data_IF_350648905083
#
_entry.id   IF_350648905083
#
_cell.length_a   1.000
_cell.length_b   1.000
_cell.length_c   1.000
_cell.angle_alpha   90.00
_cell.angle_beta   90.00
_cell.angle_gamma   90.00
#
_symmetry.space_group_name_H-M   'P 1'
#
loop_
_entity.id
_entity.type
_entity.pdbx_description
1 polymer ?
#
# COMPACT_ATOMS: atom_id res chain seq x y z
N UNK A 1 -10.28 9.92 -14.82
CA UNK A 1 -9.59 9.83 -13.47
C UNK A 1 -8.01 10.49 -13.87
N UNK A 2 -7.56 11.12 -12.71
CA UNK A 2 -6.53 11.75 -13.11
C UNK A 2 -5.21 11.36 -12.22
N UNK A 3 -4.65 10.45 -12.40
CA UNK A 3 -3.26 9.70 -11.05
C UNK A 3 -2.57 10.82 -11.03
N UNK A 4 -2.33 11.42 -9.79
CA UNK A 4 -1.74 12.20 -9.13
C UNK A 4 0.09 11.47 -8.45
N UNK A 5 -0.14 10.18 -8.54
CA UNK A 5 1.09 9.40 -7.65
C UNK A 5 1.01 8.04 -8.28
N UNK A 6 2.03 7.29 -8.67
CA UNK A 6 2.34 5.88 -8.67
C UNK A 6 3.33 5.46 -7.66
N UNK A 7 2.46 4.68 -6.69
CA UNK A 7 3.59 3.28 -5.58
C UNK A 7 3.92 2.56 -6.31
N UNK A 8 5.04 2.37 -5.90
CA UNK A 8 5.53 1.10 -6.56
C UNK A 8 6.04 0.08 -5.47
N UNK A 9 5.26 -1.34 -5.27
CA UNK A 9 5.68 -2.35 -4.40
C UNK A 9 6.71 -2.54 -4.87
N UNK A 10 8.05 -2.53 -5.02
CA UNK A 10 9.05 -2.65 -5.23
C UNK A 10 9.35 -3.97 -5.36
N UNK A 11 8.58 -4.65 -4.07
CA UNK A 11 8.77 -6.49 -3.71
C UNK A 11 8.06 -6.51 -2.64
N UNK A 12 7.19 -7.79 -2.67
CA UNK A 12 6.57 -8.49 -1.52
C UNK A 12 7.76 -8.70 -0.32
N UNK A 13 8.98 -8.76 -0.27
CA UNK A 13 9.75 -9.68 0.59
C UNK A 13 9.75 -8.29 1.44
N UNK A 14 9.77 -8.80 2.51
CA UNK A 14 10.08 -7.82 3.95
C UNK A 14 10.93 -8.03 5.40
N UNK A 15 11.56 -7.76 5.62
CA UNK A 15 12.14 -8.36 7.22
C UNK A 15 11.54 -8.38 8.03
N UNK A 16 10.29 -8.01 8.29
CA UNK A 16 8.98 -8.00 8.88
C UNK A 16 8.01 -9.38 8.54
N UNK A 17 7.22 -9.11 9.39
CA UNK A 17 6.17 -10.44 8.94
C UNK A 17 4.67 -9.41 10.11
N UNK A 18 4.50 -7.95 10.26
CA UNK A 18 4.17 -7.63 11.08
C UNK A 18 2.19 -8.01 10.71
N UNK A 19 1.71 -7.88 12.05
CA UNK A 19 0.42 -8.30 12.40
C UNK A 19 -1.00 -7.62 11.86
N UNK A 20 -0.48 -6.23 11.50
CA UNK A 20 -1.04 -5.25 10.56
C UNK A 20 -0.85 -5.04 8.97
N UNK A 21 0.23 -5.96 8.18
CA UNK A 21 0.28 -5.77 7.38
C UNK A 21 -0.75 -5.95 6.25
N UNK A 22 -0.75 -5.64 5.26
CA UNK A 22 -1.93 -5.47 4.22
C UNK A 22 -1.11 -6.37 2.89
N UNK A 23 -0.16 -6.30 2.80
CA UNK A 23 0.36 -7.01 1.34
C UNK A 23 0.95 -8.16 1.76
N UNK A 24 0.79 -8.82 3.09
CA UNK A 24 1.22 -9.97 3.33
C UNK A 24 2.99 -10.31 3.05
N UNK A 25 3.43 -8.95 3.44
CA UNK A 25 4.88 -9.00 3.61
C UNK A 25 5.83 -10.05 4.35
N UNK A 26 6.61 -10.62 3.68
CA UNK A 26 7.42 -11.36 4.18
C UNK A 26 9.13 -11.67 4.16
N UNK A 27 9.41 -12.29 5.22
CA UNK A 27 11.03 -12.84 4.28
C UNK A 27 11.19 -13.85 3.03
N UNK A 28 9.97 -14.34 3.23
CA UNK A 28 9.47 -15.55 2.28
C UNK A 28 8.70 -15.07 0.99
N UNK A 29 7.90 -14.33 0.92
CA UNK A 29 7.41 -13.62 -0.25
C UNK A 29 8.06 -13.05 -1.15
N UNK A 30 7.40 -13.45 -2.39
CA UNK A 30 8.20 -13.45 -3.70
C UNK A 30 7.27 -12.30 -4.57
N UNK A 31 8.42 -11.75 -5.70
CA UNK A 31 8.28 -10.82 -6.14
C UNK A 31 9.21 -9.67 -6.22
N UNK A 32 9.19 -9.29 -7.24
CA UNK A 32 10.51 -7.96 -7.02
C UNK A 32 10.35 -7.62 -8.66
N UNK A 33 10.04 -6.44 -8.76
CA UNK A 33 10.49 -5.92 -10.12
C UNK A 33 12.00 -5.49 -10.80
N UNK A 34 12.11 -5.88 -11.82
CA UNK A 34 13.26 -5.65 -11.99
C UNK A 34 13.74 -4.00 -12.42
N UNK A 35 14.75 -3.65 -13.16
CA UNK A 35 15.09 -2.28 -13.45
C UNK A 35 14.43 -1.54 -14.78
N UNK A 36 13.84 -2.51 -15.55
CA UNK A 36 13.54 -2.60 -16.73
C UNK A 36 11.57 -2.30 -16.41
N UNK A 37 11.51 -2.94 -15.16
CA UNK A 37 9.82 -2.60 -15.04
C UNK A 37 9.77 -1.56 -14.69
N UNK A 38 10.84 -1.05 -13.52
CA UNK A 38 10.66 0.35 -12.76
C UNK A 38 10.71 1.28 -14.12
N UNK A 39 11.45 1.49 -14.36
CA UNK A 39 11.94 2.06 -16.14
C UNK A 39 10.88 2.26 -17.05
N UNK A 40 9.94 1.37 -17.27
CA UNK A 40 8.93 1.29 -18.29
C UNK A 40 7.80 1.82 -17.68
N UNK A 41 7.71 2.10 -16.17
CA UNK A 41 6.55 2.54 -16.14
C UNK A 41 6.57 4.06 -15.50
N UNK A 42 8.33 4.10 -14.88
CA UNK A 42 8.28 5.95 -14.80
C UNK A 42 8.03 6.41 -16.48
N UNK A 43 8.27 5.48 -17.58
CA UNK A 43 7.84 6.17 -18.98
C UNK A 43 6.32 6.22 -19.00
N UNK A 44 6.00 5.11 -19.20
CA UNK A 44 4.40 5.25 -18.86
C UNK A 44 3.91 6.30 -18.12
N UNK A 45 4.34 6.70 -16.77
CA UNK A 45 3.52 7.49 -15.88
C UNK A 45 3.89 8.97 -16.41
N UNK A 46 5.14 9.58 -16.76
CA UNK A 46 5.23 10.41 -17.97
C UNK A 46 4.55 10.76 -18.64
N UNK A 47 4.02 9.66 -19.55
CA UNK A 47 3.31 9.52 -20.85
C UNK A 47 1.72 10.18 -20.48
N UNK A 48 1.25 9.82 -19.05
CA UNK A 48 0.00 10.40 -18.44
C UNK A 48 -0.04 11.63 -18.37
N UNK A 49 0.92 12.39 -17.89
CA UNK A 49 1.30 13.71 -17.96
C UNK A 49 0.57 14.71 -16.52
N UNK A 50 -0.22 13.74 -16.06
CA UNK A 50 -0.67 13.89 -14.54
C UNK A 50 0.10 13.72 -13.24
N UNK A 51 0.81 12.87 -13.69
CA UNK A 51 2.01 12.02 -12.80
C UNK A 51 2.92 13.05 -11.70
N UNK A 52 2.72 13.39 -10.70
CA UNK A 52 3.95 14.09 -9.95
C UNK A 52 4.84 13.52 -8.75
N UNK A 53 3.99 12.47 -8.36
CA UNK A 53 5.19 11.98 -7.46
C UNK A 53 5.11 9.98 -7.72
N UNK A 54 6.19 9.69 -7.38
CA UNK A 54 6.84 8.21 -7.51
C UNK A 54 7.14 7.59 -6.22
N UNK A 55 6.26 6.89 -5.36
CA UNK A 55 6.82 6.45 -4.18
C UNK A 55 7.63 4.97 -4.45
N UNK A 56 8.77 4.74 -4.10
CA UNK A 56 9.01 3.56 -3.93
C UNK A 56 8.90 2.86 -2.41
N UNK A 57 8.37 1.98 -2.53
CA UNK A 57 7.63 0.91 -1.09
C UNK A 57 7.62 -0.38 -1.38
N UNK A 58 6.50 -1.19 -0.61
CA UNK A 58 6.60 -2.69 -0.94
C UNK A 58 6.08 -3.73 0.31
N UNK A 59 7.07 -5.04 0.44
CA UNK A 59 7.39 -5.53 1.80
C UNK A 59 8.23 -4.51 1.96
N UNK A 60 9.76 -4.10 1.76
CA UNK A 60 10.94 -3.35 2.45
C UNK A 60 11.42 -3.55 1.23
N UNK A 61 11.47 -2.19 0.34
CA UNK A 61 12.05 -1.42 -0.95
C UNK A 61 14.19 -1.49 -0.78
N UNK A 62 14.14 -1.20 0.65
CA UNK A 62 16.04 -0.77 1.19
C UNK A 62 16.83 -2.47 0.58
N UNK A 63 15.89 -4.02 0.51
CA UNK A 63 16.29 -5.13 -0.12
C UNK A 63 16.73 -5.50 -1.28
N UNK A 64 16.16 -4.38 -1.93
CA UNK A 64 16.78 -4.23 -3.22
C UNK A 64 17.21 -2.69 -3.46
N UNK A 65 18.30 -2.40 -2.99
CA UNK A 65 18.46 -1.41 -2.77
C UNK A 65 19.41 -0.51 -4.22
N UNK A 66 20.36 -1.10 -4.88
CA UNK A 66 20.84 -0.72 -6.23
C UNK A 66 19.50 -0.15 -7.03
N UNK A 67 18.03 -1.53 -7.21
CA UNK A 67 17.49 -1.15 -7.99
C UNK A 67 16.79 0.20 -7.57
N UNK A 68 16.23 0.31 -6.55
CA UNK A 68 15.62 1.83 -6.25
C UNK A 68 16.17 2.95 -6.39
N UNK A 69 17.48 3.03 -6.26
CA UNK A 69 18.51 4.20 -6.40
C UNK A 69 18.26 4.13 -7.76
N UNK A 70 18.44 3.16 -9.02
CA UNK A 70 18.85 3.60 -10.61
C UNK A 70 16.99 3.62 -10.49
N UNK A 71 16.28 3.48 -9.93
CA UNK A 71 15.06 4.12 -10.18
C UNK A 71 14.66 5.55 -9.91
N UNK A 72 14.82 5.45 -8.79
CA UNK A 72 14.78 7.33 -8.06
C UNK A 72 15.72 8.66 -8.85
N UNK A 73 16.78 7.67 -9.59
CA UNK A 73 17.82 8.73 -10.33
C UNK A 73 16.84 8.90 -11.54
N UNK A 74 16.13 7.90 -12.07
CA UNK A 74 15.33 8.24 -13.19
C UNK A 74 14.33 8.72 -12.98
N UNK A 75 13.10 8.53 -11.93
CA UNK A 75 12.52 9.42 -11.76
C UNK A 75 12.50 11.08 -11.65
N UNK A 76 13.81 11.58 -10.52
CA UNK A 76 14.06 12.59 -10.44
C UNK A 76 14.58 13.33 -11.58
N UNK A 77 15.53 12.19 -12.95
CA UNK A 77 16.11 13.19 -14.14
C UNK A 77 14.23 13.10 -14.99
N UNK A 78 13.30 12.77 -14.89
CA UNK A 78 11.50 12.88 -15.81
C UNK A 78 10.94 14.21 -15.12
N UNK A 79 11.45 14.51 -13.59
CA UNK A 79 10.81 15.37 -13.09
C UNK A 79 9.59 15.18 -12.36
N UNK A 80 9.83 14.09 -11.82
CA UNK A 80 8.98 13.53 -10.42
C UNK A 80 9.14 14.02 -9.16
N UNK A 81 8.69 13.93 -8.60
CA UNK A 81 8.73 14.14 -6.67
C UNK A 81 9.10 12.77 -6.70
N UNK A 82 10.05 12.59 -5.77
CA UNK A 82 10.16 10.64 -4.87
C UNK A 82 10.51 10.50 -3.41
N UNK A 83 9.19 9.72 -3.34
CA UNK A 83 9.31 9.54 -2.03
C UNK A 83 9.39 8.08 -1.33
N UNK A 84 9.80 7.51 -0.36
CA UNK A 84 10.34 6.09 0.23
C UNK A 84 9.51 6.05 1.38
N UNK A 85 9.20 4.78 1.22
CA UNK A 85 8.84 4.15 2.75
C UNK A 85 9.74 2.93 3.24
N UNK A 86 10.00 2.99 4.35
CA UNK A 86 10.86 1.81 4.71
C UNK A 86 10.58 1.73 6.24
N UNK A 87 10.98 0.34 6.83
CA UNK A 87 11.23 -0.23 8.51
C UNK A 87 12.15 -0.11 8.65
N UNK A 88 13.31 0.56 8.14
CA UNK A 88 14.13 1.11 8.61
C UNK A 88 15.35 0.50 9.12
N UNK A 89 15.29 -1.45 8.87
CA UNK A 89 15.83 -2.42 9.37
C UNK A 89 17.35 -2.42 8.81
N UNK A 90 17.80 -1.67 8.23
CA UNK A 90 19.70 -0.50 7.99
C UNK A 90 19.56 0.14 8.89
N UNK A 91 19.32 0.99 9.96
CA UNK A 91 19.53 1.95 11.10
C UNK A 91 20.26 1.28 11.95
N UNK A 92 21.14 0.01 11.55
CA UNK A 92 21.78 -0.83 12.88
C UNK A 92 22.88 0.20 13.61
N UNK A 93 23.20 1.50 13.37
CA UNK A 93 23.97 2.67 13.47
C UNK A 93 23.46 3.66 13.51
N UNK A 94 24.17 4.83 14.44
CA UNK A 94 23.90 6.19 13.17
C UNK A 94 25.12 5.99 12.22
N UNK A 95 26.25 5.72 12.18
CA UNK A 95 26.68 5.97 10.97
C UNK A 95 26.36 5.10 10.05
N UNK A 96 25.93 3.84 9.82
CA UNK A 96 25.45 2.78 9.11
C UNK A 96 24.36 3.85 8.53
N UNK A 97 23.53 4.13 8.99
CA UNK A 97 22.24 5.04 8.69
C UNK A 97 22.55 5.89 7.98
N UNK A 98 23.48 6.77 8.06
CA UNK A 98 24.02 7.79 7.15
C UNK A 98 24.63 7.34 5.93
N UNK A 99 24.81 6.46 5.90
CA UNK A 99 25.79 6.01 4.77
C UNK A 99 24.60 5.00 3.95
N UNK A 100 23.50 4.64 4.50
CA UNK A 100 22.62 4.23 3.72
C UNK A 100 21.70 5.15 2.88
N UNK A 101 21.57 6.34 4.01
CA UNK A 101 21.00 7.80 3.44
C UNK A 101 21.66 8.45 2.23
N UNK A 102 22.82 8.60 2.49
CA UNK A 102 24.05 9.61 2.01
C UNK A 102 23.22 9.68 0.31
N UNK A 103 23.32 8.34 -0.52
CA UNK A 103 22.46 8.51 -1.43
C UNK A 103 21.23 9.38 -1.87
N UNK A 104 20.44 8.83 -0.95
CA UNK A 104 19.05 9.34 -1.04
C UNK A 104 19.08 11.13 -1.06
N UNK A 105 19.87 11.48 -0.44
CA UNK A 105 20.03 12.64 0.22
C UNK A 105 20.92 13.62 -1.41
N UNK A 106 21.79 12.54 -1.95
CA UNK A 106 22.32 13.05 -3.14
C UNK A 106 21.51 13.13 -3.94
N UNK A 107 20.04 12.50 -4.26
CA UNK A 107 19.16 12.17 -5.16
C UNK A 107 18.24 13.19 -5.49
N UNK A 108 17.76 13.97 -3.91
CA UNK A 108 17.10 14.96 -3.66
C UNK A 108 15.64 14.24 -3.41
N UNK A 109 15.73 12.94 -2.60
CA UNK A 109 14.48 12.32 -2.22
C UNK A 109 13.58 13.41 -1.74
N UNK A 110 12.44 13.48 -1.77
CA UNK A 110 11.03 14.42 -2.05
C UNK A 110 10.21 14.27 -0.48
N UNK A 111 10.41 12.87 0.32
CA UNK A 111 9.96 12.41 1.12
C UNK A 111 10.63 10.95 1.25
N UNK A 112 10.81 10.85 2.57
CA UNK A 112 11.18 9.99 3.61
C UNK A 112 10.32 9.30 4.40
N UNK A 113 9.55 8.29 4.34
CA UNK A 113 8.60 8.00 5.50
C UNK A 113 9.09 6.59 6.34
N UNK A 114 9.33 6.97 7.84
CA UNK A 114 10.23 5.64 8.17
C UNK A 114 8.90 4.80 8.90
N UNK A 115 8.73 3.61 9.31
CA UNK A 115 7.62 3.01 9.81
C UNK A 115 8.41 3.24 11.24
N UNK A 116 7.62 3.41 12.57
CA UNK A 116 7.89 3.86 13.64
C UNK A 116 6.46 3.01 14.58
N UNK A 117 6.18 2.02 15.09
CA UNK A 117 5.03 1.10 15.04
C UNK A 117 5.33 0.36 16.49
N UNK A 118 4.65 -0.25 16.93
CA UNK A 118 4.70 -1.48 17.96
C UNK A 118 4.70 -2.58 16.90
N UNK A 119 4.33 -2.86 16.03
CA UNK A 119 4.37 -3.96 15.34
C UNK A 119 5.81 -4.56 14.64
N UNK A 120 6.54 -3.23 14.53
CA UNK A 120 7.72 -3.48 13.61
C UNK A 120 8.58 -3.39 14.92
N UNK A 121 8.47 -2.66 16.05
CA UNK A 121 9.71 -2.21 17.48
C UNK A 121 8.90 -2.74 18.66
N UNK A 122 7.85 -3.16 18.98
CA UNK A 122 7.38 -3.03 20.02
C UNK A 122 7.30 -1.38 21.06
N UNK A 123 6.87 -1.34 22.25
CA UNK A 123 6.79 -0.19 22.68
C UNK A 123 8.28 0.04 23.25
N UNK A 124 9.14 0.51 22.32
CA UNK A 124 10.41 0.92 22.66
C UNK A 124 10.62 2.47 22.58
N UNK A 125 11.83 2.91 23.71
CA UNK A 125 11.61 4.39 23.70
C UNK A 125 13.05 4.58 22.61
N UNK A 126 14.13 3.34 22.46
CA UNK A 126 14.90 3.85 21.27
C UNK A 126 14.99 2.21 20.44
N UNK A 127 14.61 2.40 19.15
CA UNK A 127 14.78 1.45 17.85
C UNK A 127 15.61 2.11 16.82
N UNK A 128 15.53 0.93 15.81
CA UNK A 128 16.26 1.07 14.43
C UNK A 128 15.21 2.64 13.75
N UNK A 129 14.23 2.34 13.39
CA UNK A 129 13.44 3.66 13.10
C UNK A 129 13.89 5.14 13.53
N UNK A 130 13.75 5.18 14.86
CA UNK A 130 14.79 6.19 15.39
C UNK A 130 16.17 6.73 15.10
N UNK A 131 16.73 6.38 15.18
CA UNK A 131 18.29 6.49 14.69
C UNK A 131 18.00 6.62 13.39
N UNK A 132 17.28 5.93 12.42
CA UNK A 132 17.02 5.83 11.19
C UNK A 132 16.23 7.64 10.92
N UNK A 133 15.85 8.19 11.58
CA UNK A 133 15.26 9.39 11.59
C UNK A 133 15.99 10.72 11.73
N UNK A 134 16.97 10.38 12.87
CA UNK A 134 17.97 11.38 13.03
C UNK A 134 18.81 11.20 12.16
N UNK A 135 19.14 10.12 11.66
CA UNK A 135 20.44 10.25 10.92
C UNK A 135 19.78 11.02 9.21
N UNK A 136 18.67 10.71 9.14
CA UNK A 136 18.05 11.60 8.05
C UNK A 136 17.84 13.08 8.32
N UNK A 137 17.19 13.49 9.37
CA UNK A 137 17.53 14.76 10.10
C UNK A 137 18.71 15.59 9.87
N UNK A 138 19.75 14.81 10.05
CA UNK A 138 21.28 15.50 10.24
C UNK A 138 21.40 15.34 8.45
N UNK A 139 21.13 14.98 7.58
CA UNK A 139 21.54 14.64 6.45
C UNK A 139 20.81 15.91 5.77
N UNK A 140 19.65 16.55 5.93
CA UNK A 140 18.74 17.19 5.69
C UNK A 140 17.76 16.78 4.61
N UNK A 141 16.89 15.54 5.11
CA UNK A 141 16.50 14.49 4.09
C UNK A 141 14.86 14.95 4.89
N UNK A 142 13.70 15.17 3.80
CA UNK A 142 12.09 15.31 4.58
C UNK A 142 12.09 14.09 4.96
N UNK A 143 11.80 13.96 5.98
CA UNK A 143 11.53 12.63 7.06
C UNK A 143 10.35 13.17 8.10
N UNK A 144 9.45 11.78 7.80
CA UNK A 144 8.71 11.70 8.98
C UNK A 144 8.11 10.21 9.37
N UNK A 145 7.14 10.09 9.99
CA UNK A 145 7.38 8.75 10.58
C UNK A 145 6.04 8.38 10.15
N UNK A 146 5.89 6.59 9.88
CA UNK A 146 4.07 6.08 9.96
C UNK A 146 4.28 5.51 11.43
N UNK A 147 3.20 5.60 11.63
CA UNK A 147 2.90 4.77 13.02
C UNK A 147 1.58 4.31 12.92
N UNK A 148 1.52 3.15 13.06
CA UNK A 148 -0.17 2.29 13.16
C UNK A 148 -0.20 1.91 14.61
N UNK A 149 -1.42 2.43 15.48
CA UNK A 149 -1.34 2.40 16.93
C UNK A 149 -2.48 0.75 16.65
N UNK A 150 -1.98 0.03 17.80
CA UNK A 150 -2.61 -1.25 17.96
C UNK A 150 -4.32 -1.06 18.09
N UNK A 151 -5.25 -1.83 17.44
CA UNK A 151 -6.51 -1.76 17.77
C UNK A 151 -6.56 -1.87 19.37
N UNK A 152 -7.85 -0.97 19.60
CA UNK A 152 -8.42 -0.66 20.95
C UNK A 152 -9.78 -1.30 21.15
N UNK A 153 -10.27 -1.71 22.02
CA UNK A 153 -11.40 -1.84 22.27
C UNK A 153 -12.52 -1.30 22.49
N UNK A 154 -12.15 0.05 22.23
CA UNK A 154 -13.10 1.32 22.82
C UNK A 154 -13.25 1.93 21.18
N UNK A 155 -13.82 2.14 20.31
CA UNK A 155 -14.41 2.72 19.58
C UNK A 155 -14.38 4.22 19.27
N UNK A 156 -12.82 4.70 18.14
CA UNK A 156 -12.97 5.47 18.24
C UNK A 156 -12.87 6.13 16.86
N UNK A 157 -13.25 7.43 16.42
CA UNK A 157 -13.32 8.22 14.75
C UNK A 157 -12.37 7.48 14.09
N UNK A 158 -11.97 7.49 12.91
CA UNK A 158 -10.50 7.54 12.23
C UNK A 158 -10.59 8.61 11.43
N UNK A 159 -9.51 9.30 11.48
CA UNK A 159 -8.85 10.33 11.04
C UNK A 159 -8.43 10.16 9.48
N UNK A 160 -8.01 10.93 8.90
CA UNK A 160 -7.68 10.87 7.42
C UNK A 160 -8.94 11.33 6.27
N UNK A 161 -8.13 11.90 5.53
CA UNK A 161 -8.55 12.33 3.65
C UNK A 161 -8.79 11.29 3.29
N UNK A 162 -10.26 10.84 2.51
CA UNK A 162 -10.58 9.94 1.47
C UNK A 162 -10.05 10.23 0.04
N UNK A 163 -8.84 9.15 -0.18
CA UNK A 163 -8.12 8.83 -0.96
C UNK A 163 -6.19 9.20 -0.65
N UNK A 164 -6.25 9.25 0.67
CA UNK A 164 -4.90 10.09 0.62
C UNK A 164 -4.27 8.74 1.74
N UNK A 165 -3.08 8.73 1.56
CA UNK A 165 -2.22 8.22 2.79
C UNK A 165 -2.46 8.26 3.85
N UNK A 166 -2.76 7.28 4.55
CA UNK A 166 -3.13 7.18 6.28
C UNK A 166 -1.41 7.44 7.16
N UNK A 167 -1.69 8.41 6.83
CA UNK A 167 -0.11 8.72 8.23
C UNK A 167 -0.64 8.46 9.56
N UNK A 168 -0.34 7.47 10.32
CA UNK A 168 -0.96 7.15 11.80
C UNK A 168 -2.17 6.99 11.41
N UNK A 169 -2.58 6.29 12.63
CA UNK A 169 -3.80 5.86 13.19
C UNK A 169 -4.15 4.47 13.23
N UNK A 170 -5.80 4.12 13.13
CA UNK A 170 -5.60 2.55 13.79
C UNK A 170 -5.56 1.84 12.51
N UNK A 171 -5.41 0.38 12.93
CA UNK A 171 -5.82 -0.55 12.10
C UNK A 171 -6.85 -0.62 10.74
N UNK A 172 -6.27 -0.68 9.56
CA UNK A 172 -7.50 -0.79 8.85
C UNK A 172 -7.72 -2.92 8.53
N UNK A 173 -8.53 -3.06 8.67
CA UNK A 173 -8.71 -4.55 8.88
C UNK A 173 -9.42 -5.15 7.43
N UNK A 174 -7.86 -5.53 6.81
CA UNK A 174 -7.30 -5.90 5.43
C UNK A 174 -6.28 -6.72 5.35
N UNK A 175 -5.70 -7.58 4.48
CA UNK A 175 -4.30 -8.89 4.91
C UNK A 175 -4.75 -9.52 6.09
N UNK A 176 -3.33 -9.39 6.54
CA UNK A 176 -3.18 -10.15 8.03
C UNK A 176 -3.50 -9.81 9.14
N UNK A 177 -4.45 -8.17 9.33
CA UNK A 177 -4.82 -7.81 10.23
C UNK A 177 -5.98 -8.20 10.53
N UNK A 178 -6.83 -8.75 9.27
CA UNK A 178 -7.74 -9.74 9.44
C UNK A 178 -8.14 -10.75 10.80
N UNK A 179 -6.83 -12.12 10.27
CA UNK A 179 -6.77 -13.11 11.05
C UNK A 179 -6.36 -12.74 12.60
N UNK A 180 -5.17 -11.46 12.44
CA UNK A 180 -4.27 -11.71 13.85
C UNK A 180 -5.34 -10.54 14.32
N UNK A 181 -5.82 -9.46 14.12
CA UNK A 181 -5.92 -8.41 15.11
C UNK A 181 -7.43 -8.30 15.69
N UNK A 182 -8.34 -8.75 14.56
CA UNK A 182 -9.73 -8.91 14.79
C UNK A 182 -10.33 -9.42 16.00
N UNK A 183 -9.83 -10.65 16.25
CA UNK A 183 -10.53 -10.90 17.29
C UNK A 183 -10.35 -10.33 18.69
N UNK A 184 -11.98 -10.41 19.66
CA UNK A 184 -12.18 -9.61 21.18
C UNK A 184 -12.32 -7.98 20.54
N UNK A 185 -12.48 -7.54 19.25
CA UNK A 185 -12.79 -6.87 19.00
C UNK A 185 -14.37 -6.26 18.88
N UNK A 186 -14.77 -4.53 19.13
CA UNK A 186 -16.64 -4.44 19.37
C UNK A 186 -16.41 -4.75 17.64
N UNK A 187 -17.60 -5.37 17.08
CA UNK A 187 -18.12 -5.23 15.73
C UNK A 187 -19.35 -4.66 15.57
N UNK A 188 -19.84 -4.41 14.49
CA UNK A 188 -21.04 -3.97 14.11
C UNK A 188 -21.89 -4.14 12.93
N UNK A 189 -22.95 -4.67 12.68
CA UNK A 189 -23.76 -5.12 11.57
C UNK A 189 -23.33 -4.66 10.59
N UNK A 190 -23.45 -5.99 9.69
CA UNK A 190 -22.34 -5.57 8.43
C UNK A 190 -23.52 -4.82 7.36
N UNK A 191 -24.56 -4.41 7.36
CA UNK A 191 -25.43 -3.50 6.26
C UNK A 191 -25.26 -1.78 7.49
N UNK A 192 -24.28 -1.45 8.07
CA UNK A 192 -23.77 -0.19 8.48
C UNK A 192 -22.74 0.36 7.82
N UNK A 193 -22.06 -0.81 7.09
CA UNK A 193 -20.96 -0.89 6.23
C UNK A 193 -21.11 0.04 4.69
N UNK A 194 -22.06 0.96 4.77
CA UNK A 194 -22.28 0.98 3.20
C UNK A 194 -21.31 1.78 2.07
N UNK A 195 -20.48 2.52 2.95
CA UNK A 195 -19.23 3.45 2.24
C UNK A 195 -17.86 2.52 2.58
N UNK A 196 -17.33 3.52 1.06
CA UNK A 196 -15.54 3.18 1.41
C UNK A 196 -14.89 4.25 1.94
N UNK A 197 -14.84 4.34 2.99
CA UNK A 197 -14.27 5.29 3.65
C UNK A 197 -12.62 5.89 3.59
N UNK A 198 -11.96 4.97 2.53
CA UNK A 198 -10.22 4.79 2.79
C UNK A 198 -9.85 5.43 1.18
N UNK A 199 -10.72 4.77 -0.06
CA UNK A 199 -10.42 4.80 -1.15
C UNK A 199 -11.72 5.59 -1.73
N UNK A 200 -11.17 6.23 -2.78
CA UNK A 200 -12.18 7.34 -3.69
C UNK A 200 -12.32 6.72 -5.16
N UNK A 201 -12.79 5.88 -5.05
CA UNK A 201 -12.85 4.70 -6.32
C UNK A 201 -13.41 5.57 -7.61
N UNK A 202 -13.83 6.87 -7.33
CA UNK A 202 -14.76 7.80 -8.55
C UNK A 202 -13.63 9.07 -8.98
N UNK A 203 -12.60 9.39 -8.40
CA UNK A 203 -11.47 9.63 -8.64
C UNK A 203 -10.35 9.61 -8.02
N UNK A 204 -9.97 8.35 -7.72
CA UNK A 204 -8.32 7.78 -7.83
C UNK A 204 -7.31 8.87 -7.98
N UNK A 205 -6.55 9.28 -6.84
CA UNK A 205 -5.74 10.22 -7.03
C UNK A 205 -4.26 9.17 -7.15
N UNK A 206 -4.37 8.08 -6.83
CA UNK A 206 -2.37 7.34 -6.68
C UNK A 206 -3.03 5.62 -6.72
N UNK A 207 -2.47 4.87 -7.05
CA UNK A 207 -2.55 3.16 -7.36
C UNK A 207 -0.81 3.55 -6.92
N UNK A 208 -0.93 1.88 -6.75
CA UNK A 208 0.40 0.87 -6.40
C UNK A 208 0.20 -0.14 -7.63
N UNK A 209 1.50 -0.20 -7.99
CA UNK A 209 1.77 -1.01 -9.03
C UNK A 209 2.33 -1.93 -8.42
N UNK A 210 2.58 -3.57 -8.59
CA UNK A 210 2.96 -4.36 -7.85
C UNK A 210 4.40 -5.16 -8.96
N UNK A 211 4.74 -6.43 -8.29
CA UNK A 211 6.22 -6.62 -9.11
C UNK A 211 5.69 -7.84 -10.43
N UNK A 212 4.25 -8.60 -9.90
CA UNK A 212 3.68 -8.98 -11.25
C UNK A 212 3.12 -7.82 -11.71
N UNK A 213 2.75 -6.64 -11.77
CA UNK A 213 2.52 -5.78 -12.77
C UNK A 213 0.80 -5.67 -12.43
N UNK A 214 0.37 -5.65 -11.50
CA UNK A 214 -1.29 -5.34 -11.23
C UNK A 214 -1.00 -4.29 -11.04
N UNK A 215 -1.71 -3.34 -11.29
CA UNK A 215 -2.26 -2.08 -10.92
C UNK A 215 -3.16 -1.98 -9.81
N UNK A 216 -3.22 -1.73 -8.89
CA UNK A 216 -4.11 -1.40 -7.12
C UNK A 216 -4.67 -0.09 -7.16
N UNK A 217 -6.06 -0.34 -7.38
CA UNK A 217 -6.98 0.86 -6.62
C UNK A 217 -6.81 1.12 -5.44
N UNK A 218 -7.38 -0.44 -4.44
CA UNK A 218 -7.08 -0.61 -3.75
C UNK A 218 -6.39 -1.95 -3.36
N UNK A 219 -5.60 -2.31 -2.24
CA UNK A 219 -4.76 -3.50 -1.75
C UNK A 219 -6.07 -4.44 -1.99
N UNK A 220 -5.22 -5.42 -3.66
CA UNK A 220 -5.66 -6.62 -4.13
C UNK A 220 -7.30 -6.07 -5.01
N UNK A 221 -7.88 -4.60 -4.85
CA UNK A 221 -8.68 -4.72 -6.18
C UNK A 221 -8.09 -3.89 -7.23
N UNK A 222 -7.92 -4.69 -8.36
CA UNK A 222 -6.90 -3.99 -9.66
C UNK A 222 -7.66 -3.53 -10.75
N UNK A 223 -6.77 -2.50 -11.22
CA UNK A 223 -7.64 -1.58 -12.58
C UNK A 223 -7.07 -2.57 -13.84
N UNK A 224 -6.24 -3.08 -13.89
CA UNK A 224 -5.64 -4.23 -15.23
C UNK A 224 -4.16 -4.51 -14.39
N UNK A 225 -3.37 -5.17 -15.42
CA UNK A 225 -2.29 -5.05 -15.40
C UNK A 225 -0.94 -4.41 -16.44
N UNK A 226 -0.27 -3.71 -16.35
CA UNK A 226 0.18 -2.89 -16.92
C UNK A 226 1.49 -3.46 -17.94
N UNK A 227 1.52 -5.24 -17.63
CA UNK A 227 2.16 -5.76 -18.88
C UNK A 227 1.27 -6.58 -20.16
N UNK A 228 0.35 -6.56 -19.75
CA UNK A 228 -1.28 -7.17 -20.86
C UNK A 228 -1.47 -5.24 -21.33
N UNK A 229 -1.83 -4.59 -20.80
CA UNK A 229 -2.13 -3.18 -21.28
C UNK A 229 -1.35 -1.97 -20.71
N UNK A 230 -0.65 -0.84 -21.38
CA UNK A 230 -0.11 0.27 -21.34
C UNK A 230 -0.63 0.87 -19.97
N UNK A 231 -0.46 1.17 -18.97
CA UNK A 231 -1.02 1.96 -17.69
C UNK A 231 -1.74 3.38 -18.01
N UNK A 232 -0.95 3.56 -19.52
CA UNK A 232 -1.97 5.47 -20.66
C UNK A 232 -3.04 4.74 -20.94
N UNK A 233 -3.52 3.41 -21.58
CA UNK A 233 -4.53 3.05 -22.07
C UNK A 233 -5.50 2.50 -20.85
N UNK A 234 -4.64 2.00 -19.59
CA UNK A 234 -5.68 1.38 -18.45
C UNK A 234 -6.06 2.53 -17.47
N UNK A 235 -6.01 3.35 -17.27
CA UNK A 235 -6.03 4.58 -16.95
C UNK A 235 -7.28 5.45 -17.95
N UNK A 236 -7.14 5.63 -19.13
CA UNK A 236 -7.97 6.07 -19.86
C UNK A 236 -9.60 5.05 -20.20
N UNK A 237 -9.35 4.45 -20.05
CA UNK A 237 -10.22 2.78 -20.71
C UNK A 237 -11.13 2.63 -19.21
N UNK A 238 -10.20 2.97 -17.81
CA UNK A 238 -11.13 2.70 -16.15
C UNK A 238 -12.32 3.08 -16.23
N UNK A 239 -13.70 2.59 -16.15
CA UNK A 239 -14.65 3.19 -15.62
C UNK A 239 -15.15 2.26 -13.96
N UNK A 240 -15.17 3.35 -13.13
CA UNK A 240 -15.16 2.19 -12.18
C UNK A 240 -16.63 2.26 -11.85
N UNK A 241 -17.48 2.60 -12.33
CA UNK A 241 -19.16 2.23 -12.27
C UNK A 241 -19.40 0.83 -13.05
N UNK A 242 -18.61 0.02 -13.82
CA UNK A 242 -18.67 -0.53 -15.20
C UNK A 242 -17.48 -2.07 -13.97
N UNK A 243 -16.85 -1.85 -12.89
CA UNK A 243 -15.87 -2.41 -12.49
C UNK A 243 -16.43 -3.44 -11.60
N UNK A 244 -16.28 -4.46 -11.18
CA UNK A 244 -17.09 -6.03 -10.82
C UNK A 244 -17.02 -5.38 -9.40
N UNK A 245 -15.96 -5.05 -8.71
CA UNK A 245 -15.96 -4.71 -7.67
C UNK A 245 -15.84 -3.04 -7.34
N UNK A 246 -15.31 -2.35 -7.68
CA UNK A 246 -15.15 -0.42 -7.69
C UNK A 246 -17.03 -0.12 -7.61
N UNK A 247 -17.54 -0.54 -8.75
CA UNK A 247 -19.42 -0.36 -9.02
C UNK A 247 -20.14 -0.70 -7.92
N UNK A 248 -20.11 -1.35 -6.81
CA UNK A 248 -21.18 -1.98 -6.13
C UNK A 248 -20.49 -0.90 -5.00
N UNK A 249 -19.23 -0.90 -4.53
CA UNK A 249 -18.58 -0.11 -3.49
C UNK A 249 -18.54 1.29 -3.50
N UNK A 250 -18.73 1.78 -4.53
CA UNK A 250 -19.35 3.17 -5.01
C UNK A 250 -20.93 3.22 -4.64
N UNK A 251 -21.62 2.45 -4.95
CA UNK A 251 -23.38 2.67 -4.76
C UNK A 251 -23.57 2.30 -3.49
N UNK A 252 -23.03 1.49 -2.56
CA UNK A 252 -23.30 1.40 -1.11
C UNK A 252 -22.47 0.47 -0.47
N UNK A 253 -21.07 1.12 -0.63
CA UNK A 253 -19.75 0.30 -0.16
C UNK A 253 -19.67 -1.17 0.35
N UNK A 254 -19.12 -1.60 1.16
CA UNK A 254 -19.32 -3.01 1.33
C UNK A 254 -20.17 -4.42 1.31
N UNK A 255 -21.13 -3.59 2.10
CA UNK A 255 -22.69 -4.15 2.11
C UNK A 255 -23.26 -4.05 0.66
N UNK A 256 -23.18 -3.12 -0.13
CA UNK A 256 -23.92 -3.53 -1.55
C UNK A 256 -22.61 -4.36 -2.11
N UNK A 257 -21.29 -4.65 -1.89
CA UNK A 257 -20.64 -5.67 -2.68
C UNK A 257 -21.02 -7.12 -2.25
N UNK A 258 -21.33 -7.63 -1.04
CA UNK A 258 -21.88 -8.60 -0.27
C UNK A 258 -23.45 -8.83 -1.22
N UNK A 259 -24.51 -7.80 -1.17
CA UNK A 259 -25.89 -7.91 -1.35
C UNK A 259 -25.55 -8.43 -3.30
N UNK A 260 -24.59 -7.68 -4.35
CA UNK A 260 -24.80 -7.46 -5.67
C UNK A 260 -24.41 -9.33 -5.92
N UNK A 261 -23.60 -9.70 -5.01
CA UNK A 261 -23.31 -10.94 -5.61
C UNK A 261 -23.48 -12.12 -4.54
N UNK A 262 -24.59 -11.93 -3.36
CA UNK A 262 -24.66 -13.14 -2.39
C UNK A 262 -24.27 -13.46 -1.99
N UNK A 263 -22.66 -13.14 -1.47
CA UNK A 263 -21.29 -13.33 -0.61
C UNK A 263 -22.03 -14.27 0.89
N UNK A 264 -21.95 -14.99 1.29
CA UNK A 264 -22.04 -15.81 2.18
C UNK A 264 -21.02 -14.79 3.35
N UNK A 265 -21.36 -14.29 4.63
CA UNK A 265 -20.60 -13.29 5.04
C UNK A 265 -21.22 -13.71 6.75
N UNK A 266 -20.69 -13.15 7.65
CA UNK A 266 -20.86 -13.37 9.47
C UNK A 266 -22.29 -11.77 9.68
N UNK A 267 -22.84 -11.96 10.67
CA UNK A 267 -23.73 -11.13 11.27
C UNK A 267 -22.64 -9.73 11.41
N UNK A 268 -21.68 -9.21 11.74
CA UNK A 268 -20.98 -8.50 12.58
C UNK A 268 -19.11 -8.64 11.78
N UNK A 269 -19.09 -6.98 11.57
CA UNK A 269 -17.33 -7.40 11.18
C UNK A 269 -17.07 -5.53 12.24
N UNK A 270 -15.76 -5.79 12.28
CA UNK A 270 -15.09 -4.55 12.82
C UNK A 270 -15.14 -3.32 12.46
N UNK A 271 -14.77 -3.71 11.17
CA UNK A 271 -15.15 -1.96 10.22
C UNK A 271 -15.39 -2.78 8.36
N UNK A 272 -15.48 -1.21 7.96
CA UNK A 272 -15.67 -1.55 6.52
C UNK A 272 -14.67 -2.46 5.60
N UNK A 273 -13.83 -2.16 6.39
CA UNK A 273 -12.28 -2.95 5.51
C UNK A 273 -12.18 -4.60 5.67
N UNK A 274 -12.77 -5.09 7.15
CA UNK A 274 -12.87 -5.93 7.31
C UNK A 274 -13.83 -6.86 6.51
N UNK A 275 -15.34 -6.23 6.34
CA UNK A 275 -16.14 -6.73 5.40
C UNK A 275 -15.84 -7.11 4.37
N UNK A 276 -15.20 -6.03 3.70
CA UNK A 276 -14.75 -5.93 2.44
C UNK A 276 -14.04 -6.83 1.86
N UNK A 277 -12.64 -6.88 2.56
CA UNK A 277 -11.92 -8.39 2.58
C UNK A 277 -12.29 -9.58 2.45
N UNK A 278 -13.42 -9.70 3.69
CA UNK A 278 -14.17 -11.01 3.77
C UNK A 278 -14.66 -11.33 2.59
N UNK A 279 -15.28 -10.51 1.53
CA UNK A 279 -16.51 -10.58 0.49
C UNK A 279 -15.12 -10.94 -1.01
N UNK A 280 -13.89 -10.00 -0.83
CA UNK A 280 -13.35 -10.06 -2.22
C UNK A 280 -12.67 -11.03 -1.42
N UNK A 281 -12.21 -12.12 -0.65
CA UNK A 281 -11.34 -13.50 -0.82
C UNK A 281 -12.78 -14.45 -1.17
N UNK A 282 -13.78 -14.03 -1.06
CA UNK A 282 -14.70 -15.45 -1.44
C UNK A 282 -15.12 -14.68 -2.85
N UNK A 283 -14.98 -14.20 -3.50
CA UNK A 283 -15.33 -13.85 -5.03
C UNK A 283 -14.23 -13.83 -5.48
N UNK A 284 -12.61 -14.03 -4.95
CA UNK A 284 -11.94 -14.22 -5.88
C UNK A 284 -11.62 -15.08 -6.94
N UNK A 285 -12.29 -16.63 -6.83
CA UNK A 285 -12.55 -17.18 -7.78
C UNK A 285 -13.61 -16.77 -9.02
N UNK A 286 -14.31 -15.91 -8.78
CA UNK A 286 -15.59 -15.65 -9.64
C UNK A 286 -14.59 -14.34 -10.42
N UNK A 287 -13.79 -13.44 -9.87
CA UNK A 287 -13.42 -11.84 -10.80
C UNK A 287 -11.57 -12.51 -10.87
N UNK A 288 -10.89 -13.41 -10.92
CA UNK A 288 -9.68 -13.09 -10.83
C UNK A 288 -8.65 -12.01 -11.00
N UNK A 289 -9.16 -11.68 -12.20
CA UNK A 289 -8.50 -10.32 -12.97
C UNK A 289 -8.67 -9.63 -12.33
N UNK A 290 -9.73 -9.56 -11.66
CA UNK A 290 -9.93 -7.84 -11.21
C UNK A 290 -9.52 -8.30 -8.93
N UNK A 291 -9.32 -9.21 -8.87
CA UNK A 291 -9.16 -9.57 -7.35
C UNK A 291 -7.51 -10.26 -7.09
N UNK A 292 -6.69 -9.65 -7.69
CA UNK A 292 -5.33 -10.18 -7.67
C UNK A 292 -3.80 -9.35 -6.96
N UNK A 293 -2.91 -9.76 -6.83
CA UNK A 293 -2.51 -11.02 -6.93
C UNK A 293 -2.99 -12.04 -5.82
N UNK A 294 -2.30 -13.31 -6.04
CA UNK A 294 -3.08 -14.46 -4.92
C UNK A 294 -1.60 -13.79 -3.32
N UNK A 295 -1.10 -12.94 -3.61
CA UNK A 295 -0.30 -12.50 -2.64
C UNK A 295 -0.93 -11.77 -1.75
N UNK A 296 -1.46 -10.70 -2.28
CA UNK A 296 -2.70 -9.83 -1.35
C UNK A 296 -3.82 -10.53 -0.85
N UNK A 297 -3.91 -11.66 -0.95
CA UNK A 297 -5.13 -12.53 -0.11
C UNK A 297 -4.22 -13.44 0.84
N UNK A 298 -2.94 -13.50 1.01
CA UNK A 298 -2.32 -14.85 2.04
C UNK A 298 -1.87 -15.55 1.19
N UNK A 299 -2.19 -15.79 -0.34
CA UNK A 299 -1.75 -17.32 -0.41
C UNK A 299 -0.16 -17.12 -0.98
N UNK A 300 0.63 -16.87 -0.09
CA UNK A 300 1.66 -16.68 -0.37
C UNK A 300 2.97 -18.24 -0.69
N UNK A 301 3.37 -18.01 -1.63
CA UNK A 301 4.23 -19.37 -2.40
C UNK A 301 3.46 -20.67 -2.82
N UNK A 302 2.41 -20.20 -3.20
CA UNK A 302 2.05 -21.91 -3.64
C UNK A 302 2.67 -21.89 -5.20
#
# INVERSE_FOLDING_TARGET
>A
MMLAGIHLLLTYKCTYECDHCFVFGSPFAKGVMKIKDVETILHQSRDLGTVRWIYFEGGEPFLYYPIMLRGMREAKEMGFKVGVVTDAHWATSPQDAEEWLLPLASIGVSDLSISDDPFHYGETSENLAKIGVRAAERLGLPVGTITIEEPRKELHERSGLKGMEVKGGEVMFRGRAVDKLSEGLPKKPWKVFDECKHEDFSDQKRVHVDPFGFIHLCQGVVMGNWRENPLPELVAGFDPLSHPICGPLLKGGPAALVERYGVEHEEEYVDECHLCYMARLTLRGRFPQHLAPPQMYGEVGK
#
